data_IF_128961399349
#
_entry.id   IF_128961399349
#
_cell.length_a   1.000
_cell.length_b   1.000
_cell.length_c   1.000
_cell.angle_alpha   90.00
_cell.angle_beta   90.00
_cell.angle_gamma   90.00
#
_symmetry.space_group_name_H-M   'P 1'
#
loop_
_entity.id
_entity.type
_entity.pdbx_description
1 polymer ?
#
# COMPACT_ATOMS: atom_id res chain seq x y z
N UNK A 1 4.50 3.78 12.96
CA UNK A 1 5.95 3.11 12.63
C UNK A 1 6.94 3.42 12.78
N UNK A 2 7.36 5.28 12.17
CA UNK A 2 8.54 5.89 11.95
C UNK A 2 9.10 6.86 13.03
N UNK A 3 8.43 6.91 14.19
CA UNK A 3 9.11 7.03 15.66
C UNK A 3 10.34 6.74 15.97
N UNK A 4 10.68 5.39 16.08
CA UNK A 4 11.89 5.07 15.96
C UNK A 4 13.25 5.67 15.03
N UNK A 5 12.73 5.65 13.77
CA UNK A 5 13.76 6.02 12.44
C UNK A 5 14.02 7.54 13.09
N UNK A 6 13.41 8.50 13.33
CA UNK A 6 13.07 10.07 13.71
C UNK A 6 14.07 10.01 14.95
N UNK A 7 14.01 9.22 15.73
CA UNK A 7 14.62 9.44 16.98
C UNK A 7 15.92 8.55 16.76
N UNK A 8 16.07 7.79 16.11
CA UNK A 8 17.64 7.54 15.67
C UNK A 8 18.18 8.68 14.98
N UNK A 9 17.66 8.95 13.91
CA UNK A 9 18.32 10.04 13.25
C UNK A 9 18.78 11.13 13.87
N UNK A 10 17.77 11.65 15.10
CA UNK A 10 17.61 12.99 16.10
C UNK A 10 19.13 12.22 17.24
N UNK A 11 19.41 11.20 17.70
CA UNK A 11 19.98 10.43 18.98
C UNK A 11 21.48 10.28 18.30
N UNK A 12 21.46 10.14 16.79
CA UNK A 12 22.74 9.92 16.20
C UNK A 12 23.47 10.98 15.19
N UNK A 13 22.52 11.95 15.11
CA UNK A 13 23.34 12.86 14.13
C UNK A 13 24.27 13.70 14.33
N UNK A 14 24.76 14.22 15.97
CA UNK A 14 25.65 14.29 16.40
C UNK A 14 26.88 13.25 16.63
N UNK A 15 26.60 11.97 16.51
CA UNK A 15 27.53 10.68 17.05
C UNK A 15 28.64 10.08 16.13
N UNK A 16 27.18 10.39 14.30
CA UNK A 16 27.68 9.33 13.32
C UNK A 16 27.90 10.26 12.27
N UNK A 17 29.02 9.83 11.23
CA UNK A 17 28.28 10.70 9.81
C UNK A 17 27.26 10.80 9.38
N UNK A 18 26.83 12.17 8.76
CA UNK A 18 25.45 12.03 8.18
C UNK A 18 25.29 10.56 6.91
N UNK A 19 25.93 10.29 6.36
CA UNK A 19 26.13 9.71 5.30
C UNK A 19 26.23 8.30 5.73
N UNK A 20 26.74 8.17 6.68
CA UNK A 20 26.37 6.52 7.28
C UNK A 20 25.04 6.40 8.32
N UNK A 21 24.31 7.25 8.84
CA UNK A 21 23.31 7.15 9.15
C UNK A 21 22.11 7.23 7.83
N UNK A 22 22.01 8.83 7.45
CA UNK A 22 21.27 8.01 5.46
C UNK A 22 21.53 6.61 5.45
N UNK A 23 22.97 6.14 5.24
CA UNK A 23 22.81 5.07 4.13
C UNK A 23 22.53 3.47 4.94
N UNK A 24 21.91 3.47 6.54
CA UNK A 24 21.65 3.19 7.60
C UNK A 24 20.05 2.73 6.84
N UNK A 25 19.37 4.14 7.18
CA UNK A 25 17.83 4.41 7.03
C UNK A 25 17.57 3.64 5.62
N UNK A 26 18.67 4.07 4.58
CA UNK A 26 18.23 3.49 3.21
C UNK A 26 17.73 2.02 3.25
N UNK A 27 19.05 1.45 3.72
CA UNK A 27 18.69 0.12 4.26
C UNK A 27 17.64 -0.72 4.99
N UNK A 28 17.09 0.27 5.70
CA UNK A 28 16.02 -0.56 6.51
C UNK A 28 14.65 0.07 5.98
N UNK A 29 14.94 1.43 5.15
CA UNK A 29 13.78 1.66 4.42
C UNK A 29 13.34 0.54 3.15
N UNK A 30 14.56 0.32 2.65
CA UNK A 30 14.26 -0.21 1.53
C UNK A 30 13.60 -1.84 1.96
N UNK A 31 14.25 -2.10 3.52
CA UNK A 31 13.77 -3.95 3.60
C UNK A 31 11.66 -3.66 4.12
N UNK A 32 11.86 -2.88 4.63
CA UNK A 32 10.19 -2.32 5.52
C UNK A 32 9.50 -2.44 3.88
N UNK A 33 10.40 -1.17 2.62
CA UNK A 33 9.14 -1.06 1.72
C UNK A 33 8.92 -2.41 1.00
N UNK A 34 10.08 -3.47 0.92
CA UNK A 34 10.03 -4.81 0.21
C UNK A 34 8.67 -5.67 1.07
N UNK A 35 8.83 -5.43 2.02
CA UNK A 35 8.00 -6.03 3.34
C UNK A 35 6.64 -5.82 3.02
N UNK A 36 6.59 -4.31 2.87
CA UNK A 36 5.08 -4.02 3.12
C UNK A 36 4.84 -4.14 1.83
N UNK A 37 5.47 -4.24 0.40
CA UNK A 37 4.62 -4.75 -1.25
C UNK A 37 4.54 -5.78 -0.97
N UNK A 38 4.72 -6.51 -0.32
CA UNK A 38 4.34 -8.37 -0.34
C UNK A 38 3.11 -7.92 0.45
N UNK A 39 2.93 -7.74 1.42
CA UNK A 39 1.79 -7.30 2.29
C UNK A 39 0.37 -6.60 2.03
N UNK A 40 0.98 -5.55 1.03
CA UNK A 40 0.05 -5.09 -0.11
C UNK A 40 -0.52 -6.43 -1.13
N UNK A 41 0.60 -7.07 -1.32
CA UNK A 41 0.11 -8.15 -2.94
C UNK A 41 -0.69 -8.79 -1.96
N UNK A 42 -0.69 -9.39 -1.10
CA UNK A 42 -1.58 -10.33 -0.53
C UNK A 42 -2.61 -10.16 -0.20
N UNK A 43 -2.80 -8.53 0.74
CA UNK A 43 -4.07 -7.98 0.97
C UNK A 43 -4.80 -7.72 -0.57
N UNK A 44 -4.44 -7.36 -1.53
CA UNK A 44 -5.06 -7.60 -3.00
C UNK A 44 -5.46 -8.54 -3.03
N UNK A 45 -5.04 -9.67 -2.86
CA UNK A 45 -5.19 -11.21 -3.84
C UNK A 45 -6.23 -11.25 -3.46
N UNK A 46 -6.04 -11.16 -1.38
CA UNK A 46 -6.80 -11.89 -0.45
C UNK A 46 -8.68 -11.52 -0.99
N UNK A 47 -8.62 -9.78 -0.79
CA UNK A 47 -10.03 -9.43 -1.13
C UNK A 47 -10.32 -9.57 -2.57
N UNK A 48 -9.54 -9.84 -3.66
CA UNK A 48 -10.15 -10.51 -4.69
C UNK A 48 -10.72 -11.57 -4.95
N UNK A 49 -10.17 -13.11 -3.95
CA UNK A 49 -10.71 -14.05 -3.85
C UNK A 49 -11.67 -14.05 -3.34
N UNK A 50 -11.81 -13.04 -2.20
CA UNK A 50 -12.81 -12.46 -1.41
C UNK A 50 -14.42 -12.31 -2.04
N UNK A 51 -14.08 -11.39 -2.93
CA UNK A 51 -14.93 -10.82 -3.40
C UNK A 51 -15.59 -11.65 -4.78
N UNK A 52 -14.53 -12.79 -5.79
CA UNK A 52 -14.98 -13.16 -5.95
C UNK A 52 -15.89 -14.92 -5.56
N UNK A 53 -15.32 -15.08 -4.77
CA UNK A 53 -16.26 -15.90 -3.59
C UNK A 53 -17.39 -15.73 -3.12
N UNK A 54 -17.83 -14.39 -2.97
CA UNK A 54 -19.02 -13.67 -2.88
C UNK A 54 -20.15 -13.17 -3.97
N UNK A 55 -19.31 -13.22 -5.45
CA UNK A 55 -20.00 -12.96 -6.27
C UNK A 55 -20.25 -14.85 -6.98
N UNK A 56 -19.93 -15.56 -7.27
CA UNK A 56 -20.39 -16.64 -6.97
C UNK A 56 -21.53 -17.49 -6.00
N UNK A 57 -21.35 -16.91 -4.74
CA UNK A 57 -22.22 -17.12 -3.94
C UNK A 57 -23.71 -16.52 -4.07
N UNK A 58 -23.56 -15.38 -4.46
CA UNK A 58 -24.46 -14.55 -5.14
C UNK A 58 -25.45 -14.92 -6.90
N UNK A 59 -24.59 -15.38 -7.38
CA UNK A 59 -25.02 -16.55 -8.52
C UNK A 59 -25.67 -17.73 -8.06
N UNK A 60 -25.37 -18.03 -7.07
CA UNK A 60 -25.95 -20.09 -6.59
C UNK A 60 -27.33 -19.49 -6.10
N UNK A 61 -27.34 -18.40 -5.74
CA UNK A 61 -28.87 -18.11 -4.34
C UNK A 61 -29.50 -17.20 -5.65
N UNK A 62 -29.47 -17.14 -6.70
CA UNK A 62 -30.79 -16.05 -7.45
C UNK A 62 -31.18 -17.42 -8.75
N UNK A 63 -32.17 -17.52 -8.93
CA UNK A 63 -32.54 -17.95 -9.79
C UNK A 63 -32.44 -16.98 -11.45
N UNK A 64 -31.75 -17.01 -12.38
CA UNK A 64 -31.83 -16.52 -13.32
C UNK A 64 -32.93 -15.00 -13.63
N UNK A 65 -33.14 -13.99 -12.81
CA UNK A 65 -33.41 -12.95 -12.83
C UNK A 65 -31.81 -11.81 -13.16
N UNK A 66 -31.98 -11.36 -14.76
CA UNK A 66 -31.23 -9.95 -15.00
C UNK A 66 -30.90 -9.29 -13.65
N UNK A 67 -29.82 -9.16 -13.48
CA UNK A 67 -29.37 -7.80 -12.66
C UNK A 67 -30.08 -6.40 -13.49
N UNK A 68 -30.97 -5.97 -13.03
CA UNK A 68 -31.11 -4.59 -12.73
C UNK A 68 -30.06 -3.86 -11.88
N UNK A 69 -30.16 -2.88 -12.55
CA UNK A 69 -28.77 -2.13 -11.60
C UNK A 69 -29.71 -1.31 -10.98
N UNK A 70 -29.00 -1.86 -9.72
CA UNK A 70 -29.60 -0.59 -8.52
C UNK A 70 -29.17 0.16 -8.80
N UNK A 71 -29.19 1.25 -9.06
CA UNK A 71 -29.02 2.67 -8.99
C UNK A 71 -29.02 3.37 -8.22
N UNK A 72 -27.60 2.62 -7.08
CA UNK A 72 -27.01 3.37 -5.76
C UNK A 72 -25.80 2.78 -6.25
N UNK A 73 -24.98 3.45 -6.66
CA UNK A 73 -23.48 3.63 -6.71
C UNK A 73 -22.44 3.44 -5.26
N UNK A 74 -22.72 2.24 -4.56
CA UNK A 74 -22.27 1.82 -3.53
C UNK A 74 -21.26 1.42 -3.93
N UNK A 75 -19.87 1.94 -3.70
CA UNK A 75 -18.59 1.22 -3.65
C UNK A 75 -18.76 0.00 -2.69
N UNK A 76 -18.12 -0.82 -3.65
CA UNK A 76 -17.67 -2.03 -3.11
C UNK A 76 -16.89 -2.03 -1.65
N UNK A 77 -17.15 -2.99 -0.85
CA UNK A 77 -15.98 -2.91 0.26
C UNK A 77 -14.56 -3.24 -0.79
N UNK A 78 -14.37 -3.80 -1.70
CA UNK A 78 -13.05 -4.16 -1.93
C UNK A 78 -12.58 -2.51 -2.73
N UNK A 79 -13.08 -1.67 -3.35
CA UNK A 79 -12.59 -0.43 -2.97
C UNK A 79 -12.40 0.18 -2.84
N UNK A 80 -13.03 0.30 -1.50
CA UNK A 80 -12.95 1.09 0.06
C UNK A 80 -11.53 0.60 0.63
N UNK A 81 -11.19 -0.78 0.73
CA UNK A 81 -9.64 -1.58 0.64
C UNK A 81 -8.87 -0.95 0.24
N UNK A 82 -9.07 -0.74 -1.17
CA UNK A 82 -8.19 0.23 -2.35
C UNK A 82 -7.53 1.00 -2.38
N UNK A 83 -8.76 2.01 -2.16
CA UNK A 83 -8.75 3.23 -1.66
C UNK A 83 -7.69 3.56 -0.25
N UNK A 84 -8.23 3.10 0.66
CA UNK A 84 -7.30 2.61 1.64
C UNK A 84 -5.74 2.74 1.35
N UNK A 85 -5.56 1.71 0.99
CA UNK A 85 -4.26 1.13 0.39
C UNK A 85 -3.36 2.23 -0.15
N UNK A 86 -4.03 2.84 -1.66
CA UNK A 86 -3.46 4.24 -1.85
C UNK A 86 -3.46 5.17 -0.93
N UNK A 87 -4.20 5.68 0.18
CA UNK A 87 -4.05 6.59 1.51
C UNK A 87 -2.44 6.23 2.19
N UNK A 88 -2.70 4.77 2.06
CA UNK A 88 -1.63 4.35 3.35
C UNK A 88 -0.35 4.84 2.49
N UNK A 89 -0.07 3.99 1.14
CA UNK A 89 1.27 4.05 0.08
C UNK A 89 1.71 5.67 0.11
N UNK A 90 0.48 6.63 -0.50
CA UNK A 90 0.79 7.98 -0.41
C UNK A 90 1.27 8.59 1.08
N UNK A 91 0.60 8.20 2.09
CA UNK A 91 1.46 8.51 3.22
C UNK A 91 2.64 8.16 3.68
N UNK A 92 2.69 6.99 2.97
CA UNK A 92 4.36 6.05 3.11
C UNK A 92 5.45 7.21 2.13
N UNK A 93 4.56 7.42 1.39
CA UNK A 93 6.06 8.18 0.32
C UNK A 93 6.46 9.30 0.97
N UNK A 94 5.05 10.23 1.40
CA UNK A 94 5.51 11.25 2.40
C UNK A 94 6.07 11.42 3.04
N UNK A 95 6.08 10.55 4.18
CA UNK A 95 6.90 10.30 5.22
C UNK A 95 8.24 10.05 4.70
N UNK A 96 8.85 9.07 3.94
CA UNK A 96 10.06 8.91 3.24
C UNK A 96 10.55 10.55 3.27
N UNK A 97 9.85 11.49 2.08
CA UNK A 97 10.34 12.32 1.74
C UNK A 97 10.90 13.20 2.74
N UNK A 98 10.05 13.39 4.15
CA UNK A 98 10.08 14.12 5.06
C UNK A 98 11.25 13.48 6.07
N UNK A 99 11.89 12.04 5.54
CA UNK A 99 13.06 12.07 6.16
C UNK A 99 14.58 12.28 5.22
N UNK A 100 14.55 13.22 4.08
CA UNK A 100 15.14 13.04 2.95
C UNK A 100 15.24 12.44 1.93
N UNK A 101 14.39 11.06 1.70
CA UNK A 101 14.37 10.10 0.72
C UNK A 101 13.74 10.63 -0.59
N UNK A 102 14.25 10.68 -1.65
CA UNK A 102 13.33 10.55 -3.08
C UNK A 102 12.94 8.93 -2.86
N UNK A 103 11.87 9.24 -3.80
CA UNK A 103 10.67 7.54 -4.26
C UNK A 103 11.69 6.66 -4.86
N UNK A 104 13.53 7.57 -5.93
CA UNK A 104 14.08 6.58 -6.25
C UNK A 104 15.05 6.01 -5.70
N UNK A 105 15.33 6.43 -4.26
CA UNK A 105 16.23 5.88 -3.66
C UNK A 105 15.90 4.70 -2.65
N UNK A 106 14.48 4.51 -2.72
CA UNK A 106 14.21 3.43 -1.64
C UNK A 106 13.46 2.64 -2.91
N UNK A 107 14.41 0.95 -3.44
CA UNK A 107 13.97 0.08 -4.01
C UNK A 107 12.62 -0.38 -3.75
N UNK A 108 11.79 -0.73 -4.67
CA UNK A 108 10.07 -1.00 -4.80
C UNK A 108 9.57 0.29 -4.23
N UNK A 109 9.72 0.95 -4.13
CA UNK A 109 8.90 2.26 -3.95
C UNK A 109 8.09 2.35 -4.86
N UNK A 110 8.36 2.76 -6.28
CA UNK A 110 8.02 3.19 -7.16
C UNK A 110 6.92 2.11 -7.97
N UNK A 111 7.44 0.32 -7.39
CA UNK A 111 6.64 -0.91 -7.89
C UNK A 111 5.36 -0.79 -6.86
N UNK A 112 5.31 -0.28 -5.99
CA UNK A 112 4.31 -0.12 -4.58
C UNK A 112 3.56 0.57 -5.25
N UNK A 113 3.67 2.04 -5.62
CA UNK A 113 2.78 2.65 -5.79
C UNK A 113 2.06 2.48 -7.58
N UNK A 114 3.25 2.25 -8.40
CA UNK A 114 2.11 0.82 -9.61
C UNK A 114 1.51 0.07 -9.27
N UNK A 115 1.91 -0.70 -8.21
CA UNK A 115 0.72 -1.87 -7.97
C UNK A 115 -0.80 -1.58 -7.41
N UNK A 116 -0.62 -0.05 -6.40
CA UNK A 116 -1.39 0.60 -5.91
C UNK A 116 -2.56 0.99 -6.68
N UNK A 117 -2.07 2.06 -7.48
CA UNK A 117 -2.34 2.86 -8.90
C UNK A 117 -3.14 1.46 -9.66
N UNK A 118 -2.65 0.72 -9.85
CA UNK A 118 -3.33 -0.33 -11.37
C UNK A 118 -4.01 -1.25 -10.47
N UNK A 119 -4.67 -1.28 -9.28
CA UNK A 119 -5.58 -1.66 -8.32
C UNK A 119 -6.64 -1.23 -8.37
N UNK A 120 -6.65 0.07 -8.60
CA UNK A 120 -7.89 1.56 -8.53
C UNK A 120 -8.23 1.69 -10.47
N UNK A 121 -7.03 0.94 -11.13
CA UNK A 121 -7.34 1.86 -12.38
C UNK A 121 -8.54 0.44 -13.21
N UNK A 122 -7.76 -0.50 -12.89
CA UNK A 122 -8.18 -2.26 -13.55
C UNK A 122 -9.78 -2.09 -13.33
N UNK A 123 -10.97 -1.21 -13.08
CA UNK A 123 -12.24 -1.71 -13.86
C UNK A 123 -12.26 -0.92 -15.08
#
# INVERSE_FOLDING_TARGET
>A
MLKPMKSFTDEYNDKLDKATVHSILELVLNKITADYLEAVKEVLTSVQKTEESLRRLRSLKGNGQQPMPAAGGTMSDDDKIRLQLRVDVSSWTNELSKLGFMPTDVAQLMELNNVVEESIKGK
#
